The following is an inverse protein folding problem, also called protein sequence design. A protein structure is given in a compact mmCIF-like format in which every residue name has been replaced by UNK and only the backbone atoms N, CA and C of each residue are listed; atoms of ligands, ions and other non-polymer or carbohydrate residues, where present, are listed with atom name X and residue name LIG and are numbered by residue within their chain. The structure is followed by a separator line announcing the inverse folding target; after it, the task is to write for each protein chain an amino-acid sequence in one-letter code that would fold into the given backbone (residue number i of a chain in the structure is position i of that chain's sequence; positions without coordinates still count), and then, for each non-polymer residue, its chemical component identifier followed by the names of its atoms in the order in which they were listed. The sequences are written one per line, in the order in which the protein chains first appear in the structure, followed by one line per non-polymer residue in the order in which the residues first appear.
data_IF_419921724773
#
_entry.id   IF_419921724773
#
_cell.length_a   1.000
_cell.length_b   1.000
_cell.length_c   1.000
_cell.angle_alpha   90.00
_cell.angle_beta   90.00
_cell.angle_gamma   90.00
#
_symmetry.space_group_name_H-M   'P 1'
#
loop_
_entity.id
_entity.type
_entity.pdbx_description
1 polymer ?
#
# COMPACT_ATOMS: atom_id res chain seq x y z
N UNK A 1 2.91 -16.49 -9.25
CA UNK A 1 2.43 -15.17 -10.31
C UNK A 1 1.48 -14.58 -9.38
N UNK A 2 2.72 -13.04 -9.68
CA UNK A 2 1.60 -11.95 -8.96
C UNK A 2 1.04 -11.40 -10.26
N UNK A 3 -0.10 -11.33 -10.59
CA UNK A 3 -0.53 -10.26 -11.68
C UNK A 3 -2.09 -9.71 -11.51
N UNK A 4 -2.15 -8.23 -12.04
CA UNK A 4 -3.15 -7.46 -12.56
C UNK A 4 -3.60 -6.52 -11.13
N UNK A 5 -2.85 -5.55 -11.04
CA UNK A 5 -3.52 -3.91 -11.46
C UNK A 5 -2.29 -2.79 -11.42
N UNK A 6 -2.13 -3.06 -12.23
CA UNK A 6 -1.66 -1.57 -13.36
C UNK A 6 -2.91 -1.86 -14.03
N UNK A 7 -3.29 -0.33 -14.23
CA UNK A 7 -4.23 0.29 -15.23
C UNK A 7 -5.67 -0.04 -14.58
N UNK A 8 -5.96 1.13 -13.91
CA UNK A 8 -7.57 1.62 -13.90
C UNK A 8 -7.50 3.17 -13.75
N UNK A 9 -6.34 4.00 -13.97
CA UNK A 9 -6.23 5.44 -13.65
C UNK A 9 -6.90 5.89 -15.24
N UNK A 10 -7.12 5.06 -16.17
CA UNK A 10 -7.94 5.69 -17.40
C UNK A 10 -9.46 4.79 -17.84
N UNK A 11 -9.91 5.02 -17.08
CA UNK A 11 -11.28 5.26 -17.44
C UNK A 11 -12.51 6.08 -16.93
N UNK A 12 -12.26 7.34 -16.82
CA UNK A 12 -13.19 8.26 -16.73
C UNK A 12 -13.16 9.11 -18.11
N UNK A 13 -12.89 8.22 -18.86
CA UNK A 13 -12.79 9.40 -19.99
C UNK A 13 -14.28 8.73 -21.31
N UNK A 14 -15.19 8.61 -20.66
CA UNK A 14 -16.08 8.27 -21.51
C UNK A 14 -17.91 8.81 -20.61
N UNK A 15 -17.58 9.99 -19.78
CA UNK A 15 -19.09 10.60 -19.18
C UNK A 15 -18.90 12.09 -18.92
N UNK A 16 -18.35 12.76 -20.01
CA UNK A 16 -18.42 14.10 -20.26
C UNK A 16 -19.01 14.56 -21.49
N UNK A 17 -19.85 14.23 -21.75
CA UNK A 17 -21.12 15.17 -22.47
C UNK A 17 -22.04 15.56 -21.67
N UNK A 18 -22.23 16.63 -21.58
CA UNK A 18 -23.67 17.27 -20.96
C UNK A 18 -23.50 17.84 -19.57
N UNK A 19 -22.83 18.45 -19.14
CA UNK A 19 -23.28 19.27 -17.84
C UNK A 19 -22.80 20.56 -18.09
N UNK A 20 -23.96 21.45 -17.99
CA UNK A 20 -23.87 22.91 -18.16
C UNK A 20 -23.13 23.93 -16.97
N UNK A 21 -22.63 24.93 -17.60
CA UNK A 21 -21.72 25.37 -16.47
C UNK A 21 -22.42 26.15 -15.46
N UNK A 22 -21.82 25.78 -13.83
CA UNK A 22 -21.89 26.93 -12.84
C UNK A 22 -21.33 26.55 -11.70
N UNK A 23 -20.33 27.89 -11.05
CA UNK A 23 -19.93 28.03 -10.27
C UNK A 23 -18.53 27.55 -9.49
N UNK A 24 -17.53 28.29 -9.73
CA UNK A 24 -16.40 28.43 -8.69
C UNK A 24 -15.23 27.88 -8.49
N UNK A 25 -14.26 28.33 -8.73
CA UNK A 25 -12.89 27.72 -8.14
C UNK A 25 -12.26 26.28 -8.28
N UNK A 26 -10.68 26.43 -8.72
CA UNK A 26 -10.05 25.26 -8.32
C UNK A 26 -9.61 23.99 -9.22
N UNK A 27 -10.40 23.90 -10.34
CA UNK A 27 -10.26 22.92 -11.48
C UNK A 27 -8.74 23.83 -12.85
N UNK A 28 -8.44 24.99 -12.38
CA UNK A 28 -7.67 24.87 -13.42
C UNK A 28 -5.81 24.81 -12.67
N UNK A 29 -5.92 24.54 -11.50
CA UNK A 29 -4.28 24.21 -10.78
C UNK A 29 -3.86 22.72 -11.34
N UNK A 30 -4.93 22.14 -11.37
CA UNK A 30 -4.95 20.60 -12.17
C UNK A 30 -4.56 20.69 -13.38
N UNK A 31 -4.89 21.40 -14.12
CA UNK A 31 -4.54 21.26 -15.42
C UNK A 31 -3.23 21.80 -15.74
N UNK A 32 -2.68 22.97 -15.08
CA UNK A 32 -1.32 23.79 -15.44
C UNK A 32 -0.37 22.64 -15.01
N UNK A 33 -0.51 21.97 -13.45
CA UNK A 33 0.65 21.00 -13.14
C UNK A 33 0.97 19.90 -14.00
N UNK A 34 -0.51 19.47 -14.56
CA UNK A 34 -0.40 17.99 -15.69
C UNK A 34 0.17 18.74 -17.00
N UNK A 35 0.15 19.88 -17.35
CA UNK A 35 0.91 20.24 -18.69
C UNK A 35 2.30 21.06 -18.21
N UNK A 36 2.87 21.02 -17.54
CA UNK A 36 4.24 21.16 -16.62
C UNK A 36 5.04 19.80 -16.94
N UNK A 37 4.48 18.77 -16.05
CA UNK A 37 4.78 17.50 -16.05
C UNK A 37 5.16 17.04 -17.36
N UNK A 38 4.19 17.07 -18.11
CA UNK A 38 4.25 16.67 -19.49
C UNK A 38 5.60 16.91 -20.34
N UNK A 39 5.72 18.35 -20.21
CA UNK A 39 6.84 19.08 -21.35
C UNK A 39 8.18 18.94 -20.76
N UNK A 40 8.30 18.31 -19.48
CA UNK A 40 9.97 18.32 -19.38
C UNK A 40 10.19 16.89 -19.41
N UNK A 41 9.66 16.01 -20.09
CA UNK A 41 9.62 14.59 -20.24
C UNK A 41 10.56 14.34 -22.05
N UNK A 42 10.31 14.89 -22.73
CA UNK A 42 10.26 15.19 -24.37
C UNK A 42 11.74 15.98 -24.61
N UNK A 43 12.69 16.89 -24.06
CA UNK A 43 13.94 17.22 -24.70
C UNK A 43 15.03 17.10 -24.37
N UNK A 44 15.79 16.08 -25.26
CA UNK A 44 17.65 16.08 -25.27
C UNK A 44 17.89 14.72 -25.88
N UNK A 45 18.21 14.43 -26.76
CA UNK A 45 18.88 13.56 -27.60
C UNK A 45 20.19 13.92 -28.19
N UNK A 46 21.46 14.07 -28.13
CA UNK A 46 22.58 13.58 -28.78
C UNK A 46 23.75 13.77 -28.70
N UNK A 47 24.18 12.38 -29.26
CA UNK A 47 25.83 12.26 -29.43
C UNK A 47 26.81 11.60 -28.39
N UNK A 48 27.59 10.65 -29.32
CA UNK A 48 28.96 10.23 -28.85
C UNK A 48 29.84 10.05 -29.43
N UNK A 49 31.06 10.06 -29.63
CA UNK A 49 31.59 9.18 -28.46
C UNK A 49 32.99 9.15 -27.89
N UNK A 50 33.31 7.94 -27.12
CA UNK A 50 34.92 7.45 -26.83
C UNK A 50 36.33 7.93 -25.37
N UNK A 51 36.49 6.29 -25.44
CA UNK A 51 38.11 6.19 -25.06
C UNK A 51 37.98 6.07 -23.00
N UNK A 52 38.19 4.38 -23.25
CA UNK A 52 39.69 4.26 -21.93
C UNK A 52 39.40 4.20 -20.89
N UNK A 53 40.34 2.75 -20.26
CA UNK A 53 40.60 2.38 -19.28
C UNK A 53 40.06 3.04 -17.47
N UNK A 54 40.44 1.65 -16.47
CA UNK A 54 41.66 0.43 -15.95
C UNK A 54 40.75 -0.37 -15.64
N UNK A 55 40.87 -1.88 -15.73
CA UNK A 55 41.23 -2.58 -14.33
C UNK A 55 40.59 -2.51 -12.71
N UNK A 56 39.71 -3.47 -12.23
CA UNK A 56 40.30 -5.35 -12.10
C UNK A 56 40.01 -6.12 -12.10
N UNK A 57 40.12 -7.39 -12.37
CA UNK A 57 39.79 -8.50 -11.72
C UNK A 57 39.61 -8.92 -9.85
N UNK A 58 38.78 -9.68 -10.03
CA UNK A 58 38.71 -10.46 -8.71
C UNK A 58 38.20 -11.63 -9.12
N UNK A 59 39.09 -13.24 -9.31
CA UNK A 59 38.39 -14.62 -9.10
C UNK A 59 38.94 -15.30 -7.81
N UNK A 60 38.29 -15.53 -7.30
CA UNK A 60 37.92 -16.57 -6.07
C UNK A 60 37.01 -17.47 -5.76
N UNK A 61 37.00 -18.79 -6.02
CA UNK A 61 37.25 -19.65 -5.53
C UNK A 61 36.21 -19.94 -4.30
N UNK A 62 35.66 -21.08 -3.90
CA UNK A 62 35.11 -22.14 -3.06
C UNK A 62 35.30 -21.79 -1.86
N UNK A 63 34.32 -21.76 -0.98
CA UNK A 63 34.81 -22.24 0.73
C UNK A 63 33.68 -23.13 1.27
N UNK A 64 33.52 -24.37 1.30
CA UNK A 64 32.61 -25.05 2.43
C UNK A 64 33.33 -25.04 3.89
N UNK A 65 32.22 -24.56 4.72
CA UNK A 65 32.52 -24.82 6.16
C UNK A 65 31.40 -25.58 6.48
N UNK A 66 31.94 -26.65 7.40
CA UNK A 66 31.86 -27.62 8.69
C UNK A 66 30.58 -27.42 9.33
N UNK A 67 29.65 -28.81 9.83
CA UNK A 67 28.36 -28.99 10.09
C UNK A 67 29.23 -28.69 11.90
N UNK A 68 29.02 -27.96 12.57
CA UNK A 68 28.94 -28.56 14.06
C UNK A 68 27.40 -28.67 14.93
N UNK A 69 27.77 -30.02 15.59
CA UNK A 69 26.29 -29.97 15.97
C UNK A 69 25.87 -28.98 17.18
N UNK A 70 24.78 -27.96 17.19
CA UNK A 70 24.69 -27.15 18.51
C UNK A 70 24.15 -28.05 19.60
N UNK A 71 24.37 -27.94 20.65
CA UNK A 71 23.63 -28.77 21.84
C UNK A 71 22.21 -28.20 21.85
N UNK A 72 21.52 -28.65 21.86
CA UNK A 72 19.68 -28.77 21.81
C UNK A 72 19.42 -28.50 23.59
N UNK A 73 19.42 -27.07 23.48
CA UNK A 73 18.83 -26.71 24.98
C UNK A 73 17.21 -26.56 24.48
N UNK A 74 16.01 -26.76 24.90
CA UNK A 74 14.80 -26.80 24.73
C UNK A 74 14.69 -25.35 25.59
N UNK A 75 14.65 -24.49 24.29
CA UNK A 75 14.05 -23.11 24.21
C UNK A 75 11.94 -22.88 24.19
N UNK A 76 11.93 -22.75 25.69
CA UNK A 76 10.60 -22.65 25.71
C UNK A 76 10.12 -20.89 25.27
N UNK A 77 10.15 -20.34 24.20
CA UNK A 77 9.66 -19.30 23.47
C UNK A 77 8.45 -19.32 23.78
N UNK A 78 7.84 -18.34 24.45
CA UNK A 78 6.34 -17.93 24.11
C UNK A 78 6.53 -17.62 22.87
N UNK A 79 4.84 -17.73 21.93
CA UNK A 79 4.77 -18.04 20.65
C UNK A 79 4.25 -16.04 20.69
N UNK A 80 5.19 -15.75 19.56
CA UNK A 80 5.75 -14.02 19.17
C UNK A 80 4.61 -13.69 18.03
N UNK A 81 3.37 -13.55 18.06
CA UNK A 81 2.51 -13.13 17.90
C UNK A 81 1.89 -11.57 18.37
N UNK A 82 2.62 -11.33 19.48
CA UNK A 82 1.84 -9.63 20.15
C UNK A 82 3.35 -8.87 19.58
N UNK A 83 4.70 -9.33 19.23
CA UNK A 83 5.62 -8.41 19.20
C UNK A 83 5.67 -6.97 18.80
N UNK A 84 4.65 -7.58 17.40
CA UNK A 84 5.01 -6.35 16.36
C UNK A 84 3.61 -5.42 16.48
N UNK A 85 2.21 -5.86 16.89
CA UNK A 85 1.25 -5.30 17.58
C UNK A 85 2.09 -3.90 18.59
N UNK A 86 2.62 -4.57 19.69
CA UNK A 86 2.93 -3.73 20.68
C UNK A 86 4.03 -2.56 20.31
N UNK A 87 5.08 -2.85 19.38
CA UNK A 87 5.28 -1.54 18.88
C UNK A 87 4.47 -0.73 18.42
N UNK A 88 3.73 -0.53 17.97
CA UNK A 88 2.55 0.25 16.71
C UNK A 88 1.15 0.46 17.61
N UNK A 89 1.29 0.12 19.16
CA UNK A 89 0.06 0.15 19.56
C UNK A 89 -0.90 1.39 19.59
N UNK A 90 0.03 2.10 20.14
CA UNK A 90 -0.15 3.67 20.70
C UNK A 90 -0.73 4.30 19.42
N UNK A 91 0.25 4.34 18.14
CA UNK A 91 0.00 4.72 16.78
C UNK A 91 -1.47 4.17 16.14
N UNK A 92 -1.69 2.64 16.61
CA UNK A 92 -2.81 2.08 15.79
C UNK A 92 -4.48 2.78 17.28
N UNK A 93 -3.89 2.73 18.00
CA UNK A 93 -5.19 3.27 18.96
C UNK A 93 -5.37 4.87 18.79
N UNK A 94 -4.03 5.42 18.88
CA UNK A 94 -4.71 7.20 17.98
C UNK A 94 -4.87 6.87 16.76
N UNK A 95 -5.31 6.38 15.66
CA UNK A 95 -5.82 6.38 14.28
C UNK A 95 -7.14 5.99 14.75
N UNK A 96 -7.24 4.81 15.53
CA UNK A 96 -8.55 3.75 15.82
C UNK A 96 -9.60 5.10 16.16
N UNK A 97 -9.44 5.81 17.21
CA UNK A 97 -9.67 6.69 18.21
C UNK A 97 -10.49 7.78 17.22
N UNK A 98 -9.35 8.87 16.40
CA UNK A 98 -9.66 9.65 15.64
C UNK A 98 -10.44 9.39 13.87
N UNK A 99 -10.76 7.82 13.71
CA UNK A 99 -10.93 7.71 12.19
C UNK A 99 -12.37 6.50 12.93
N UNK A 100 -12.70 6.92 13.77
CA UNK A 100 -13.94 5.55 14.84
C UNK A 100 -13.50 4.51 14.13
N UNK A 101 -12.25 3.95 14.08
CA UNK A 101 -12.24 2.72 13.38
C UNK A 101 -12.03 1.55 14.55
N UNK A 102 -12.58 0.75 15.04
CA UNK A 102 -12.01 -0.85 15.71
C UNK A 102 -10.62 -0.64 15.38
N UNK A 103 -10.05 -0.76 16.65
CA UNK A 103 -8.00 -1.21 16.47
C UNK A 103 -7.69 -2.43 16.40
N UNK A 104 -8.59 -3.18 16.55
CA UNK A 104 -8.38 -4.59 15.53
C UNK A 104 -8.88 -4.31 14.38
N UNK A 105 -9.49 -4.11 13.96
CA UNK A 105 -9.82 -3.76 12.11
C UNK A 105 -8.56 -3.00 11.62
N UNK A 106 -7.51 -2.15 12.09
CA UNK A 106 -6.51 -1.60 11.92
C UNK A 106 -5.70 -2.35 11.85
N UNK A 107 -5.33 -3.31 13.02
CA UNK A 107 -4.51 -4.08 13.21
C UNK A 107 -4.67 -5.39 12.35
N UNK A 108 -5.57 -5.42 11.83
CA UNK A 108 -5.87 -6.83 11.05
C UNK A 108 -5.61 -6.23 9.18
N UNK A 109 -5.14 -5.12 9.39
CA UNK A 109 -5.49 -4.75 8.07
C UNK A 109 -3.53 -4.76 7.50
N UNK A 110 -3.04 -4.19 9.05
CA UNK A 110 -1.58 -3.78 9.04
C UNK A 110 -0.72 -5.18 8.98
N UNK A 111 -1.51 -6.53 9.93
CA UNK A 111 -0.96 -7.78 9.64
C UNK A 111 -1.04 -8.29 8.15
N UNK A 112 -2.12 -7.97 7.11
CA UNK A 112 -2.18 -8.52 6.01
C UNK A 112 -1.39 -7.69 5.32
N UNK A 113 -1.36 -6.75 5.31
CA UNK A 113 -0.41 -5.50 4.29
C UNK A 113 1.00 -5.81 4.54
N UNK A 114 1.34 -5.73 5.79
CA UNK A 114 2.93 -5.86 5.78
C UNK A 114 3.49 -6.74 7.15
N UNK A 115 2.78 -7.48 7.44
CA UNK A 115 3.06 -8.33 8.87
C UNK A 115 3.83 -7.42 10.08
N UNK A 116 2.76 -6.01 10.03
CA UNK A 116 3.97 -5.20 10.58
C UNK A 116 5.57 -4.48 10.56
N UNK A 117 5.40 -5.03 9.11
CA UNK A 117 6.59 -3.78 9.24
C UNK A 117 6.90 -2.66 8.38
N UNK A 118 7.82 -1.61 8.77
CA UNK A 118 6.94 -0.10 8.60
C UNK A 118 7.87 0.05 7.35
N UNK A 119 8.99 -1.16 7.13
CA UNK A 119 9.57 -0.82 5.37
C UNK A 119 9.00 -1.61 4.52
N UNK A 120 8.37 -2.30 4.67
CA UNK A 120 7.90 -3.38 3.56
C UNK A 120 7.72 -2.33 2.31
N UNK A 121 7.94 -2.83 1.06
CA UNK A 121 7.74 -2.76 -0.48
C UNK A 121 7.00 -3.59 -0.95
N UNK A 122 5.70 -3.61 -1.53
CA UNK A 122 5.30 -4.23 -2.66
C UNK A 122 6.32 -3.69 -4.19
N UNK A 123 5.86 -5.30 -5.01
CA UNK A 123 6.45 -4.65 -6.42
C UNK A 123 5.63 -3.80 -7.13
N UNK A 124 4.39 -3.56 -6.58
CA UNK A 124 3.95 -2.34 -7.31
C UNK A 124 4.28 -0.64 -6.93
N UNK A 125 5.13 -0.72 -5.71
CA UNK A 125 5.60 0.12 -5.33
C UNK A 125 4.66 0.92 -4.19
N UNK A 126 3.62 -0.20 -3.43
CA UNK A 126 2.96 0.47 -1.90
C UNK A 126 3.92 0.15 -1.26
N UNK A 127 3.77 0.93 -0.22
CA UNK A 127 4.85 1.00 0.99
C UNK A 127 4.16 1.05 2.73
N UNK A 128 5.34 0.87 3.24
CA UNK A 128 4.47 1.06 5.13
C UNK A 128 3.85 -0.03 5.45
N UNK A 129 3.20 0.61 6.84
CA UNK A 129 2.72 -0.60 7.39
C UNK A 129 1.25 -1.28 7.13
N UNK A 130 0.30 -0.11 6.24
CA UNK A 130 -1.01 -0.10 5.35
C UNK A 130 -0.98 -0.53 3.99
N UNK A 131 0.48 -0.72 3.51
CA UNK A 131 0.91 -0.63 1.96
C UNK A 131 -0.01 0.54 1.06
N UNK A 132 0.61 1.60 1.77
CA UNK A 132 -0.08 2.95 0.67
C UNK A 132 0.85 2.97 -0.34
N UNK A 133 0.37 3.04 -1.78
CA UNK A 133 0.24 3.69 -2.98
C UNK A 133 0.97 5.24 -3.08
N UNK A 134 1.85 5.35 -4.07
CA UNK A 134 2.31 6.77 -3.81
C UNK A 134 1.51 7.37 -4.16
N UNK A 135 0.54 7.59 -5.22
CA UNK A 135 -0.39 8.11 -5.35
C UNK A 135 -1.25 8.76 -4.46
N UNK A 136 -1.52 7.32 -3.56
CA UNK A 136 -2.65 7.16 -2.56
C UNK A 136 -2.36 8.30 -1.49
N UNK A 137 -0.91 7.92 -1.31
CA UNK A 137 -0.23 8.93 0.23
C UNK A 137 -0.58 10.13 0.07
N UNK A 138 0.08 10.55 -1.49
CA UNK A 138 0.10 12.22 -1.88
C UNK A 138 -1.25 12.34 -1.87
N UNK A 139 -2.67 11.77 -2.13
CA UNK A 139 -3.91 12.27 -1.99
C UNK A 139 -4.16 12.48 -0.35
N UNK A 140 -3.94 11.39 0.48
CA UNK A 140 -4.39 11.31 1.85
C UNK A 140 -3.73 12.54 2.62
N UNK A 141 -1.85 13.09 2.03
CA UNK A 141 -1.17 14.16 2.91
C UNK A 141 -0.16 13.39 3.61
N UNK A 142 0.08 11.91 3.18
CA UNK A 142 1.32 11.33 3.78
C UNK A 142 2.76 11.86 2.82
N UNK A 143 3.23 12.42 3.53
CA UNK A 143 4.84 12.83 3.06
C UNK A 143 5.55 11.80 2.78
N UNK A 144 5.73 10.91 4.33
CA UNK A 144 6.83 9.71 4.01
C UNK A 144 6.02 8.29 4.60
N UNK A 145 5.43 7.24 3.23
CA UNK A 145 5.13 6.55 3.77
C UNK A 145 5.88 5.35 4.54
N UNK A 146 7.12 5.35 4.82
CA UNK A 146 7.76 4.57 6.00
C UNK A 146 7.92 5.13 7.15
N UNK A 147 7.50 6.66 7.51
CA UNK A 147 6.82 6.91 8.78
C UNK A 147 5.96 6.21 9.69
N UNK A 148 5.65 5.80 10.20
CA UNK A 148 4.87 4.70 10.80
C UNK A 148 3.80 5.29 10.79
N UNK A 149 3.42 6.60 12.13
CA UNK A 149 2.36 7.32 12.30
C UNK A 149 1.92 7.54 10.91
N UNK A 150 2.53 8.40 9.97
CA UNK A 150 2.08 9.04 8.77
C UNK A 150 1.10 7.77 8.04
N UNK A 151 1.95 6.49 8.14
CA UNK A 151 1.45 5.08 6.86
C UNK A 151 0.02 4.94 7.61
N UNK A 152 0.23 4.89 9.02
CA UNK A 152 -1.19 4.17 9.62
C UNK A 152 -2.26 5.27 10.01
N UNK A 153 -1.94 6.76 9.87
CA UNK A 153 -3.01 7.96 10.11
C UNK A 153 -3.78 7.70 8.95
N UNK A 154 -2.64 7.57 7.40
CA UNK A 154 -3.54 7.94 6.27
C UNK A 154 -4.16 6.49 5.87
N UNK A 155 -3.55 5.23 6.05
CA UNK A 155 -3.94 4.13 5.83
C UNK A 155 -5.51 3.96 6.39
N UNK A 156 -5.77 4.40 7.91
CA UNK A 156 -6.55 4.50 8.68
C UNK A 156 -8.25 5.35 8.06
N UNK A 157 -7.58 6.70 7.50
CA UNK A 157 -8.52 7.51 7.07
C UNK A 157 -8.90 7.14 5.59
N UNK A 158 -8.16 6.49 4.65
CA UNK A 158 -8.35 5.66 3.70
C UNK A 158 -9.66 4.93 3.94
N UNK A 159 -9.43 3.59 4.95
CA UNK A 159 -10.32 2.80 5.27
C UNK A 159 -11.81 3.06 5.44
N UNK A 160 -11.60 4.26 6.90
CA UNK A 160 -13.18 5.11 7.04
C UNK A 160 -13.48 5.53 5.80
N UNK A 161 -13.01 6.32 4.73
CA UNK A 161 -13.76 6.87 3.57
C UNK A 161 -14.25 5.38 2.96
N UNK A 162 -13.48 4.05 2.48
CA UNK A 162 -14.12 3.45 2.54
C UNK A 162 -15.39 2.56 3.11
N UNK A 163 -14.97 2.76 4.46
CA UNK A 163 -16.44 1.58 5.18
C UNK A 163 -17.93 2.87 5.18
N UNK A 164 -17.44 4.31 5.04
CA UNK A 164 -18.93 5.62 4.65
C UNK A 164 -19.47 5.11 3.49
N UNK A 165 -18.11 4.81 2.83
CA UNK A 165 -18.78 4.79 1.14
C UNK A 165 -19.67 3.29 1.09
N UNK A 166 -19.19 2.50 1.53
CA UNK A 166 -20.18 1.00 1.27
C UNK A 166 -20.54 0.58 2.56
N UNK A 167 -20.51 0.84 3.48
CA UNK A 167 -21.76 0.42 4.61
C UNK A 167 -21.14 -0.69 5.77
N UNK A 168 -20.21 -1.50 4.77
CA UNK A 168 -20.14 -2.80 5.50
C UNK A 168 -18.59 -2.84 5.67
N UNK A 169 -17.94 -3.95 6.64
CA UNK A 169 -16.68 -3.90 6.71
C UNK A 169 -15.96 -4.97 5.34
N UNK A 170 -16.50 -5.84 5.10
CA UNK A 170 -15.82 -6.39 4.16
C UNK A 170 -16.20 -5.86 3.00
N UNK A 171 -17.29 -5.20 2.64
CA UNK A 171 -17.13 -4.45 1.26
C UNK A 171 -16.23 -3.21 1.46
N UNK A 172 -16.01 -2.66 2.50
CA UNK A 172 -14.55 -1.53 2.38
C UNK A 172 -13.43 -2.36 2.20
N UNK A 173 -13.18 -3.32 2.69
CA UNK A 173 -11.85 -4.11 2.91
C UNK A 173 -11.25 -4.36 1.49
N UNK A 174 -12.69 -4.61 0.31
CA UNK A 174 -12.51 -5.50 -0.98
C UNK A 174 -12.30 -3.83 -1.80
N UNK A 175 -12.60 -2.47 -1.43
CA UNK A 175 -12.51 -1.94 -2.09
C UNK A 175 -11.28 -0.82 -1.83
N UNK A 176 -10.89 -1.16 -0.53
CA UNK A 176 -9.27 -1.12 0.01
C UNK A 176 -8.31 -1.37 -1.00
N UNK A 177 -8.80 -3.19 -0.94
CA UNK A 177 -7.73 -3.63 -1.27
C UNK A 177 -7.65 -3.77 -3.79
N UNK A 178 -9.32 -3.85 -4.27
CA UNK A 178 -9.71 -3.36 -5.20
C UNK A 178 -9.48 -2.39 -5.68
N UNK A 179 -9.81 -1.11 -4.88
CA UNK A 179 -10.12 0.18 -5.57
C UNK A 179 -11.99 0.15 -4.91
N UNK A 180 -11.85 1.46 -5.00
CA UNK A 180 -14.04 1.68 -5.33
C UNK A 180 -14.51 1.30 -5.97
N UNK A 181 -13.66 1.76 -7.66
CA UNK A 181 -14.61 1.64 -8.96
C UNK A 181 -14.76 0.42 -9.43
N UNK A 182 -13.93 -0.83 -8.89
CA UNK A 182 -13.96 -2.39 -8.97
C UNK A 182 -15.37 -2.54 -8.13
N UNK A 183 -15.54 -2.15 -6.87
CA UNK A 183 -16.90 -2.69 -5.93
C UNK A 183 -18.08 -1.94 -6.18
N UNK A 184 -17.82 -0.84 -6.69
CA UNK A 184 -19.13 -0.21 -7.47
C UNK A 184 -19.43 -0.71 -8.70
N UNK A 185 -18.71 -1.06 -9.61
CA UNK A 185 -19.17 -1.65 -10.63
C UNK A 185 -19.49 -3.11 -10.85
N UNK A 186 -19.59 -3.90 -9.43
CA UNK A 186 -19.89 -5.44 -8.79
C UNK A 186 -20.82 -5.16 -7.91
N UNK A 187 -21.20 -4.14 -7.47
CA UNK A 187 -22.07 -4.18 -6.34
C UNK A 187 -21.41 -4.58 -4.83
N UNK A 188 -20.91 -4.52 -4.76
CA UNK A 188 -19.99 -5.48 -3.77
C UNK A 188 -18.80 -5.91 -4.07
N UNK A 189 -18.39 -7.20 -3.46
CA UNK A 189 -16.97 -8.06 -3.59
C UNK A 189 -16.54 -8.48 -4.64
N UNK A 190 -15.66 -7.86 -5.40
CA UNK A 190 -15.60 -8.04 -7.11
C UNK A 190 -14.94 -9.65 -7.58
N UNK A 191 -15.27 -10.55 -8.14
CA UNK A 191 -14.98 -11.50 -8.49
C UNK A 191 -13.70 -12.45 -8.70
N UNK A 192 -13.33 -11.43 -7.71
CA UNK A 192 -11.36 -11.79 -8.25
C UNK A 192 -11.15 -12.46 -7.11
N UNK A 193 -10.66 -13.50 -7.56
CA UNK A 193 -9.65 -14.36 -6.12
C UNK A 193 -8.94 -14.14 -5.37
N UNK A 194 -8.21 -12.87 -5.18
CA UNK A 194 -7.52 -12.29 -4.53
C UNK A 194 -8.19 -11.21 -3.92
N UNK A 195 -8.82 -10.38 -4.31
CA UNK A 195 -10.04 -9.79 -3.43
C UNK A 195 -10.63 -10.35 -2.40
N UNK A 196 -11.34 -11.76 -3.16
CA UNK A 196 -12.13 -12.46 -2.01
C UNK A 196 -11.06 -13.22 -0.52
N UNK A 197 -9.68 -13.33 -1.11
CA UNK A 197 -9.40 -14.12 -0.34
C UNK A 197 -8.57 -12.97 0.60
N UNK A 198 -8.43 -11.89 -0.01
CA UNK A 198 -7.91 -10.77 0.68
C UNK A 198 -8.79 -10.38 2.00
N UNK A 199 -9.87 -10.22 1.79
CA UNK A 199 -11.10 -9.75 2.65
C UNK A 199 -11.34 -11.26 3.55
N UNK A 200 -10.80 -12.47 3.39
CA UNK A 200 -11.25 -13.67 4.14
C UNK A 200 -10.19 -13.50 5.42
N UNK A 201 -8.83 -13.64 4.65
CA UNK A 201 -7.97 -13.44 5.62
C UNK A 201 -8.00 -11.74 6.78
N UNK A 202 -8.19 -10.64 6.15
CA UNK A 202 -8.40 -9.86 7.12
C UNK A 202 -9.47 -9.97 8.14
N UNK A 203 -10.62 -10.74 7.41
CA UNK A 203 -11.71 -10.83 8.66
C UNK A 203 -11.26 -11.69 9.65
N UNK A 204 -10.61 -12.89 9.32
CA UNK A 204 -10.26 -13.93 10.65
C UNK A 204 -9.28 -12.95 11.28
N UNK A 205 -8.04 -12.12 11.06
CA UNK A 205 -7.41 -11.69 11.72
C UNK A 205 -8.09 -10.50 12.75
N UNK A 206 -9.40 -9.89 12.15
CA UNK A 206 -10.18 -9.32 13.11
C UNK A 206 -10.76 -10.03 13.86
N UNK A 207 -11.27 -11.42 13.66
CA UNK A 207 -11.64 -12.40 14.96
C UNK A 207 -11.22 -12.69 15.68
N UNK A 208 -9.79 -12.76 15.43
CA UNK A 208 -9.12 -13.46 16.79
C UNK A 208 -7.80 -12.43 17.43
N UNK A 209 -7.90 -11.63 16.86
CA UNK A 209 -7.34 -10.28 17.30
C UNK A 209 -8.29 -9.86 19.07
N UNK A 210 -7.68 -9.82 19.87
CA UNK A 210 -8.36 -9.48 21.69
C UNK A 210 -8.15 -8.18 21.40
#
# INVERSE_FOLDING_TARGET
MRMLLELNTMQTLGAVQSFSASSLGDANEFQSLLTQLMTESTLGLTHSPASSKKSLLYQGENYSHSILPALSLPINLPESNTAGKGQFADIIKEAADKYQLPEKLISAVIKQESNFNAKAVSQAGAGGLMQLMPGTAKFLGVADRFDPRQNVMGGAKYLRTMLNQFGSIETALAAYNAGPGNVKKHGGIPPFKETQNYVKKVMNYYNQMA
#
